data_IF_827448212179
#
_entry.id   IF_827448212179
#
_cell.length_a   1.000
_cell.length_b   1.000
_cell.length_c   1.000
_cell.angle_alpha   90.00
_cell.angle_beta   90.00
_cell.angle_gamma   90.00
#
_symmetry.space_group_name_H-M   'P 1'
#
loop_
_entity.id
_entity.type
_entity.pdbx_description
1 polymer ?
#
# COMPACT_ATOMS: atom_id res chain seq x y z
N UNK A 1 11.13 -44.39 -16.34
CA UNK A 1 12.22 -45.40 -17.52
C UNK A 1 12.15 -46.85 -17.01
N UNK A 2 11.69 -47.86 -17.22
CA UNK A 2 12.12 -48.84 -16.37
C UNK A 2 12.04 -49.69 -17.65
N UNK A 3 13.42 -50.62 -17.86
CA UNK A 3 14.23 -51.40 -18.77
C UNK A 3 13.74 -52.80 -18.43
N UNK A 4 13.08 -53.42 -19.14
CA UNK A 4 12.77 -54.94 -19.41
C UNK A 4 13.26 -55.41 -19.76
N UNK A 5 13.89 -56.87 -19.50
CA UNK A 5 15.28 -57.84 -19.82
C UNK A 5 14.45 -59.28 -20.24
N UNK A 6 14.31 -59.38 -21.39
CA UNK A 6 14.06 -60.77 -22.10
C UNK A 6 14.83 -61.88 -21.75
N UNK A 7 14.12 -63.28 -21.66
CA UNK A 7 14.77 -64.74 -21.20
C UNK A 7 15.56 -65.21 -22.76
N UNK A 8 16.73 -65.57 -22.71
CA UNK A 8 17.26 -66.33 -23.64
C UNK A 8 17.60 -67.77 -23.14
N UNK A 9 17.03 -68.49 -23.77
CA UNK A 9 17.12 -70.10 -23.46
C UNK A 9 16.63 -70.96 -24.84
N UNK A 10 18.06 -71.01 -25.48
CA UNK A 10 17.88 -71.92 -26.51
C UNK A 10 18.97 -73.42 -26.04
N UNK A 11 17.94 -74.34 -25.99
CA UNK A 11 18.67 -75.68 -25.66
C UNK A 11 18.28 -76.35 -27.31
N UNK A 12 19.78 -76.66 -27.66
CA UNK A 12 19.70 -77.71 -28.88
C UNK A 12 19.33 -79.23 -29.05
N UNK A 13 18.60 -79.92 -29.71
CA UNK A 13 18.55 -81.04 -29.80
C UNK A 13 19.56 -82.03 -30.07
N UNK A 14 19.66 -83.19 -29.16
CA UNK A 14 20.46 -84.08 -29.77
C UNK A 14 20.15 -84.99 -29.95
N UNK A 15 20.47 -85.41 -31.06
CA UNK A 15 19.54 -87.11 -32.33
C UNK A 15 21.15 -87.83 -31.76
N UNK A 16 20.57 -88.84 -30.72
CA UNK A 16 21.30 -90.17 -30.68
C UNK A 16 21.07 -91.08 -31.82
N UNK A 17 21.87 -91.51 -32.52
CA UNK A 17 21.47 -92.22 -33.04
C UNK A 17 21.67 -94.03 -32.77
N UNK A 18 21.19 -94.93 -33.00
CA UNK A 18 21.37 -96.34 -32.82
C UNK A 18 22.04 -96.73 -33.81
N UNK A 19 23.02 -97.70 -33.78
CA UNK A 19 23.59 -98.80 -34.38
C UNK A 19 22.47 -99.90 -34.64
N UNK A 20 22.25 -101.02 -35.30
CA UNK A 20 21.66 -101.81 -35.50
C UNK A 20 23.32 -102.95 -35.45
N UNK A 21 22.68 -104.18 -34.57
CA UNK A 21 23.72 -105.51 -34.55
C UNK A 21 23.64 -105.92 -36.02
N UNK A 22 24.16 -106.35 -36.96
CA UNK A 22 24.28 -106.83 -37.91
C UNK A 22 23.68 -108.67 -37.77
N UNK A 23 22.87 -109.34 -38.01
CA UNK A 23 22.17 -110.73 -37.78
C UNK A 23 22.81 -111.46 -38.31
N UNK A 24 23.45 -111.06 -39.77
CA UNK A 24 23.70 -112.13 -40.62
C UNK A 24 24.77 -113.47 -40.10
N UNK A 25 25.13 -113.23 -39.25
CA UNK A 25 26.38 -114.27 -38.97
C UNK A 25 25.58 -115.85 -37.52
N UNK A 26 24.20 -115.29 -37.23
CA UNK A 26 23.52 -116.45 -36.81
C UNK A 26 23.48 -117.60 -37.17
N UNK A 27 24.85 -118.22 -37.88
CA UNK A 27 24.97 -119.52 -38.07
C UNK A 27 24.52 -120.54 -37.03
N UNK A 28 23.37 -121.69 -37.70
CA UNK A 28 22.77 -122.46 -37.03
C UNK A 28 24.30 -123.62 -36.92
N UNK A 29 24.91 -123.29 -35.59
CA UNK A 29 25.79 -124.12 -35.30
C UNK A 29 25.64 -124.65 -33.57
N UNK A 30 24.78 -126.17 -33.43
CA UNK A 30 25.16 -127.14 -31.72
C UNK A 30 25.85 -125.15 -30.94
N UNK A 31 25.13 -124.57 -29.87
CA UNK A 31 25.43 -123.81 -28.80
C UNK A 31 25.67 -125.24 -27.62
N UNK A 32 26.87 -125.40 -27.95
CA UNK A 32 27.69 -126.11 -26.49
C UNK A 32 27.16 -125.14 -25.07
N UNK A 33 26.35 -126.14 -24.14
CA UNK A 33 26.45 -125.53 -23.08
C UNK A 33 27.01 -124.43 -22.10
N UNK A 34 28.44 -124.98 -22.61
CA UNK A 34 29.63 -123.86 -21.70
C UNK A 34 29.47 -122.67 -21.98
N UNK A 35 28.53 -122.10 -23.16
CA UNK A 35 28.80 -120.23 -23.51
C UNK A 35 27.88 -119.56 -23.20
N UNK A 36 26.91 -120.04 -22.47
CA UNK A 36 25.74 -119.67 -21.70
C UNK A 36 26.52 -118.71 -20.61
N UNK A 37 27.67 -119.54 -19.79
CA UNK A 37 28.00 -118.89 -18.81
C UNK A 37 28.90 -117.08 -18.90
N UNK A 38 28.81 -116.58 -20.18
CA UNK A 38 29.69 -115.44 -20.28
C UNK A 38 28.36 -114.64 -21.09
N UNK A 39 27.21 -114.78 -20.99
CA UNK A 39 26.10 -113.99 -20.87
C UNK A 39 26.51 -112.93 -19.95
N UNK A 40 27.18 -111.85 -20.05
CA UNK A 40 27.24 -110.67 -19.22
C UNK A 40 25.82 -109.69 -19.72
N UNK A 41 25.04 -110.56 -18.76
CA UNK A 41 23.53 -109.43 -18.88
C UNK A 41 24.40 -107.75 -18.54
N UNK A 42 24.41 -107.43 -19.29
CA UNK A 42 24.87 -105.81 -19.37
C UNK A 42 23.50 -105.14 -18.56
N UNK A 43 23.32 -104.90 -17.12
CA UNK A 43 22.28 -104.42 -16.44
C UNK A 43 22.62 -103.19 -16.83
N UNK A 44 21.74 -102.88 -18.14
CA UNK A 44 21.58 -101.40 -19.17
C UNK A 44 19.60 -101.42 -18.05
N UNK A 45 19.92 -100.89 -16.94
CA UNK A 45 19.13 -99.54 -16.17
C UNK A 45 19.68 -99.33 -15.31
N UNK A 46 20.94 -98.75 -15.06
CA UNK A 46 20.77 -97.48 -14.04
C UNK A 46 20.32 -96.04 -14.88
N UNK A 47 19.66 -96.21 -14.81
CA UNK A 47 18.88 -94.78 -14.73
C UNK A 47 17.63 -94.82 -15.20
N UNK A 48 17.01 -93.63 -14.11
CA UNK A 48 15.71 -93.64 -14.37
C UNK A 48 14.55 -93.69 -13.23
N UNK A 49 14.54 -93.08 -12.12
CA UNK A 49 13.08 -92.86 -11.29
C UNK A 49 13.08 -93.28 -10.11
N UNK A 50 14.24 -92.93 -9.01
CA UNK A 50 14.09 -93.12 -7.81
C UNK A 50 13.82 -91.41 -7.13
N UNK A 51 13.06 -90.83 -7.59
CA UNK A 51 12.98 -89.19 -6.88
C UNK A 51 12.43 -90.45 -5.21
N UNK A 52 12.82 -90.38 -4.55
CA UNK A 52 12.19 -90.93 -3.19
C UNK A 52 11.15 -89.61 -3.15
N UNK A 53 9.87 -90.42 -2.84
CA UNK A 53 8.60 -90.01 -2.30
C UNK A 53 8.73 -88.87 -0.96
N UNK A 54 9.47 -89.70 -0.09
CA UNK A 54 9.71 -88.42 0.91
C UNK A 54 10.81 -87.23 0.50
N UNK A 55 11.54 -87.49 -0.93
CA UNK A 55 12.35 -86.17 -0.87
C UNK A 55 11.44 -85.13 -1.61
N UNK A 56 10.25 -85.20 -2.24
CA UNK A 56 9.49 -84.93 -2.96
C UNK A 56 8.55 -84.32 -1.64
N UNK A 57 8.22 -85.06 -1.13
CA UNK A 57 7.53 -83.96 0.22
C UNK A 57 8.54 -83.25 1.18
N UNK A 58 9.42 -84.01 1.22
CA UNK A 58 10.64 -82.56 2.14
C UNK A 58 10.71 -81.62 1.25
N UNK A 59 10.66 -81.54 -0.06
CA UNK A 59 10.90 -80.22 -1.00
C UNK A 59 9.62 -79.57 -1.12
N UNK A 60 8.47 -80.24 -1.40
CA UNK A 60 7.02 -79.56 -1.34
C UNK A 60 6.44 -78.76 0.47
N UNK A 61 7.12 -79.44 1.67
CA UNK A 61 7.31 -78.74 2.85
C UNK A 61 8.14 -77.80 3.02
N UNK A 62 9.20 -77.85 2.45
CA UNK A 62 10.10 -76.43 2.13
C UNK A 62 9.36 -75.46 1.60
N UNK A 63 8.48 -75.64 0.75
CA UNK A 63 8.08 -74.50 -0.70
C UNK A 63 6.97 -73.79 0.02
N UNK A 64 6.33 -74.81 0.71
CA UNK A 64 4.94 -74.11 1.35
C UNK A 64 5.32 -73.54 2.81
N UNK A 65 7.04 -73.64 3.39
CA UNK A 65 7.42 -72.99 4.79
C UNK A 65 7.77 -71.16 3.99
N UNK A 66 8.26 -71.60 2.84
CA UNK A 66 9.24 -70.62 1.89
C UNK A 66 7.32 -69.33 1.63
N UNK A 67 6.84 -70.36 1.30
CA UNK A 67 5.46 -69.58 0.54
C UNK A 67 4.94 -68.79 1.73
N UNK A 68 4.24 -69.52 2.91
CA UNK A 68 4.10 -69.05 4.26
C UNK A 68 4.85 -67.76 4.80
N UNK A 69 6.10 -67.73 4.48
CA UNK A 69 7.23 -66.75 5.18
C UNK A 69 6.98 -65.68 4.36
N UNK A 70 6.59 -65.50 2.70
CA UNK A 70 6.51 -64.41 2.04
C UNK A 70 5.40 -63.82 2.13
N UNK A 71 3.58 -64.56 2.23
CA UNK A 71 2.68 -64.09 3.06
C UNK A 71 2.95 -63.58 3.72
N UNK A 72 3.29 -64.00 4.91
CA UNK A 72 3.47 -62.71 6.42
C UNK A 72 4.13 -62.29 5.92
N UNK A 73 5.50 -61.90 5.50
CA UNK A 73 6.06 -60.83 5.21
C UNK A 73 5.12 -59.66 4.17
N UNK A 74 4.50 -60.20 3.40
CA UNK A 74 3.67 -59.22 2.33
C UNK A 74 2.49 -58.73 3.34
N UNK A 75 1.84 -59.20 4.02
CA UNK A 75 0.72 -59.15 5.03
C UNK A 75 1.56 -57.90 5.82
N UNK A 76 2.63 -57.95 6.91
CA UNK A 76 3.20 -57.31 7.84
C UNK A 76 3.39 -55.96 7.03
N UNK A 77 4.08 -55.85 5.64
CA UNK A 77 4.83 -55.09 5.04
C UNK A 77 2.71 -54.02 4.45
N UNK A 78 2.13 -54.74 3.84
CA UNK A 78 1.16 -53.74 3.59
C UNK A 78 0.46 -53.41 4.62
N UNK A 79 0.03 -54.06 6.30
CA UNK A 79 -0.29 -53.49 7.46
C UNK A 79 0.67 -52.44 8.29
N UNK A 80 1.63 -52.21 7.54
CA UNK A 80 2.65 -50.82 8.06
C UNK A 80 1.68 -49.60 6.82
N UNK A 81 2.12 -50.04 5.73
CA UNK A 81 1.34 -49.52 4.58
C UNK A 81 0.55 -48.58 4.97
N UNK A 82 -0.57 -49.16 5.31
CA UNK A 82 -2.18 -49.21 5.69
C UNK A 82 -2.23 -48.03 6.42
N UNK A 83 -0.97 -48.14 7.69
CA UNK A 83 -1.27 -47.54 8.74
C UNK A 83 -0.50 -46.08 8.39
N UNK A 84 0.66 -46.44 7.57
CA UNK A 84 1.19 -44.82 7.22
C UNK A 84 0.54 -43.92 6.51
N UNK A 85 -0.67 -44.68 5.93
CA UNK A 85 -1.38 -43.68 4.74
C UNK A 85 -2.47 -43.47 5.53
N UNK A 86 -2.83 -43.96 6.58
CA UNK A 86 -4.15 -43.54 7.50
C UNK A 86 -3.71 -42.31 8.34
N UNK A 87 -2.20 -42.29 8.65
CA UNK A 87 -1.75 -41.32 9.30
C UNK A 87 -1.47 -40.10 8.80
N UNK A 88 -1.59 -40.41 7.18
CA UNK A 88 -1.22 -39.57 6.62
C UNK A 88 -2.67 -38.64 6.06
N UNK A 89 -3.22 -39.37 5.93
CA UNK A 89 -4.66 -39.17 5.80
C UNK A 89 -5.27 -37.93 6.48
N UNK A 90 -5.00 -38.17 8.03
CA UNK A 90 -5.42 -37.65 9.44
C UNK A 90 -4.71 -36.13 9.37
N UNK A 91 -3.57 -36.47 8.91
CA UNK A 91 -2.48 -34.94 8.49
C UNK A 91 -2.84 -34.09 7.29
N UNK A 92 -3.37 -34.54 6.41
CA UNK A 92 -3.90 -34.00 5.38
C UNK A 92 -5.53 -33.22 6.05
N UNK A 93 -6.09 -33.97 6.61
CA UNK A 93 -7.39 -33.69 6.97
C UNK A 93 -7.04 -32.33 8.28
N UNK A 94 -6.22 -32.34 9.13
CA UNK A 94 -5.79 -31.38 9.98
C UNK A 94 -5.59 -30.46 9.36
N UNK A 95 -4.75 -30.12 7.96
CA UNK A 95 -4.16 -28.67 7.27
C UNK A 95 -4.53 -28.25 6.54
N UNK A 96 -6.11 -29.45 5.87
CA UNK A 96 -7.32 -28.92 5.34
C UNK A 96 -7.89 -27.68 6.36
N UNK A 97 -7.94 -28.62 7.84
CA UNK A 97 -9.04 -27.21 8.50
C UNK A 97 -8.32 -26.48 9.00
N UNK A 98 -6.69 -26.26 8.73
CA UNK A 98 -5.82 -25.26 9.08
C UNK A 98 -6.08 -23.89 7.83
N UNK A 99 -6.10 -24.67 6.54
CA UNK A 99 -6.23 -24.05 5.35
C UNK A 99 -7.86 -22.99 5.67
N UNK A 100 -8.99 -24.01 5.49
CA UNK A 100 -10.03 -23.34 5.68
C UNK A 100 -10.00 -21.98 6.53
N UNK A 101 -9.44 -22.48 7.77
CA UNK A 101 -9.76 -21.40 9.13
C UNK A 101 -9.05 -19.80 8.87
N UNK A 102 -7.42 -19.86 8.13
CA UNK A 102 -7.30 -19.21 7.08
C UNK A 102 -7.44 -18.71 6.43
N UNK A 103 -8.45 -19.17 5.31
CA UNK A 103 -8.72 -18.52 4.45
C UNK A 103 -10.15 -17.23 5.20
N UNK A 104 -10.86 -18.17 5.83
CA UNK A 104 -12.10 -17.12 6.58
C UNK A 104 -11.43 -16.09 7.37
N UNK A 105 -10.35 -16.08 8.19
CA UNK A 105 -9.47 -15.05 8.70
C UNK A 105 -8.85 -13.90 7.49
N UNK A 106 -8.47 -14.25 6.69
CA UNK A 106 -8.11 -13.42 5.32
C UNK A 106 -9.82 -12.46 4.72
N UNK A 107 -10.64 -13.29 4.59
CA UNK A 107 -12.03 -12.88 3.92
C UNK A 107 -12.58 -11.91 5.14
N UNK A 108 -12.31 -12.01 6.76
CA UNK A 108 -12.37 -11.30 7.42
C UNK A 108 -12.34 -9.62 7.51
N UNK A 109 -10.00 -9.56 6.83
CA UNK A 109 -9.66 -8.60 6.94
C UNK A 109 -10.34 -8.46 5.06
N UNK A 110 -10.25 -8.69 4.59
CA UNK A 110 -10.80 -8.00 3.19
C UNK A 110 -12.08 -7.23 3.63
N UNK A 111 -12.98 -7.53 4.24
CA UNK A 111 -14.30 -7.10 4.52
C UNK A 111 -13.71 -5.91 5.04
N UNK A 112 -13.21 -5.81 6.11
CA UNK A 112 -12.59 -4.60 6.49
C UNK A 112 -11.72 -3.59 6.31
N UNK A 113 -11.01 -4.09 5.16
CA UNK A 113 -10.39 -3.16 4.08
C UNK A 113 -11.60 -2.46 3.15
N UNK A 114 -12.50 -3.43 2.92
CA UNK A 114 -13.35 -2.62 2.13
C UNK A 114 -14.26 -1.20 2.15
N UNK A 115 -14.64 -1.62 4.08
CA UNK A 115 -15.28 -1.29 4.43
C UNK A 115 -14.50 0.39 4.48
N UNK A 116 -13.00 0.50 5.02
CA UNK A 116 -12.62 1.57 5.22
C UNK A 116 -12.09 2.40 3.58
N UNK A 117 -11.60 1.64 2.99
CA UNK A 117 -11.83 2.34 1.50
C UNK A 117 -12.96 3.15 1.26
N UNK A 118 -14.25 2.38 1.66
CA UNK A 118 -15.67 3.42 1.21
C UNK A 118 -15.61 4.45 1.94
N UNK A 119 -15.14 4.41 3.23
CA UNK A 119 -15.04 5.33 4.34
C UNK A 119 -13.90 6.43 3.60
N UNK A 120 -12.88 6.14 3.04
CA UNK A 120 -11.99 6.71 2.87
C UNK A 120 -12.44 7.50 1.49
N UNK A 121 -12.96 7.15 0.48
CA UNK A 121 -13.78 7.55 -0.71
C UNK A 121 -14.83 8.46 0.31
N UNK A 122 -15.70 8.28 0.87
CA UNK A 122 -16.52 9.32 0.83
C UNK A 122 -15.87 10.50 1.55
N UNK A 123 -14.85 10.61 2.42
CA UNK A 123 -13.84 11.32 3.40
C UNK A 123 -13.28 12.78 1.98
N UNK A 124 -12.74 11.75 1.22
CA UNK A 124 -12.46 12.03 0.00
C UNK A 124 -13.33 13.27 -1.25
N UNK A 125 -14.29 12.41 -1.54
CA UNK A 125 -15.61 13.29 -2.29
C UNK A 125 -16.43 14.78 -1.02
N UNK A 126 -16.15 14.78 0.11
CA UNK A 126 -16.09 16.06 1.14
C UNK A 126 -15.46 16.64 0.94
N UNK A 127 -14.40 16.38 0.86
CA UNK A 127 -12.98 17.53 0.77
C UNK A 127 -12.91 17.99 -0.95
N UNK A 128 -13.73 17.56 -1.64
CA UNK A 128 -13.51 17.85 -2.96
C UNK A 128 -14.30 19.02 -2.73
N UNK A 129 -15.34 18.73 -2.28
CA UNK A 129 -16.83 19.31 -1.90
C UNK A 129 -16.61 21.00 -0.97
N UNK A 130 -15.93 20.90 -0.42
CA UNK A 130 -15.33 21.95 1.00
C UNK A 130 -14.38 22.38 -0.34
N UNK A 131 -13.30 21.63 -0.60
CA UNK A 131 -12.87 22.54 -1.58
C UNK A 131 -13.23 23.70 -2.51
N UNK A 132 -14.50 23.09 -3.81
CA UNK A 132 -15.22 23.92 -4.23
C UNK A 132 -15.58 25.20 -3.70
N UNK A 133 -16.49 25.00 -3.00
CA UNK A 133 -16.65 26.18 -1.96
C UNK A 133 -15.97 27.05 -1.53
N UNK A 134 -14.54 26.63 -1.02
CA UNK A 134 -13.65 27.87 -0.88
C UNK A 134 -13.87 28.62 -1.85
N UNK A 135 -13.41 27.79 -3.11
CA UNK A 135 -12.79 28.66 -4.37
C UNK A 135 -13.54 29.42 -4.68
N UNK A 136 -15.12 28.96 -4.52
CA UNK A 136 -15.95 29.67 -5.40
C UNK A 136 -16.23 31.55 -3.86
N UNK A 137 -15.90 31.09 -2.27
CA UNK A 137 -15.87 32.23 -1.76
C UNK A 137 -14.69 32.80 -1.86
N UNK A 138 -13.34 32.34 -2.17
CA UNK A 138 -12.11 33.16 -2.89
C UNK A 138 -12.36 34.37 -3.82
N UNK A 139 -12.70 33.66 -5.29
CA UNK A 139 -13.23 34.56 -6.60
C UNK A 139 -14.05 35.33 -6.04
N UNK A 140 -15.52 35.24 -4.88
CA UNK A 140 -16.62 36.24 -4.57
C UNK A 140 -15.61 36.98 -4.12
N UNK A 141 -14.92 37.13 -2.94
CA UNK A 141 -13.64 38.04 -2.39
C UNK A 141 -12.91 38.68 -3.34
N UNK A 142 -12.98 38.12 -3.89
CA UNK A 142 -12.15 39.00 -5.10
C UNK A 142 -12.37 39.63 -5.99
N UNK A 143 -13.43 39.22 -6.14
CA UNK A 143 -14.29 40.02 -7.11
C UNK A 143 -14.93 41.61 -6.35
N UNK A 144 -15.28 41.40 -4.99
CA UNK A 144 -15.64 42.38 -3.86
C UNK A 144 -14.33 42.74 -3.95
N UNK A 145 -13.40 42.59 -3.59
CA UNK A 145 -11.91 43.54 -3.87
C UNK A 145 -11.67 44.56 -5.07
N UNK A 146 -12.01 43.62 -6.43
CA UNK A 146 -11.60 44.91 -7.21
C UNK A 146 -12.76 45.51 -7.51
N UNK A 147 -14.23 45.25 -6.97
CA UNK A 147 -14.87 46.24 -6.96
C UNK A 147 -14.83 48.06 -5.41
N UNK A 148 -13.33 47.53 -4.84
CA UNK A 148 -13.77 48.39 -3.70
C UNK A 148 -12.49 49.42 -4.29
N UNK A 149 -11.31 48.82 -5.44
CA UNK A 149 -10.38 48.93 -5.61
C UNK A 149 -11.08 50.11 -7.09
N UNK A 150 -12.49 49.39 -7.73
CA UNK A 150 -12.95 50.48 -8.59
C UNK A 150 -13.63 51.32 -8.43
N UNK A 151 -13.68 51.59 -7.11
CA UNK A 151 -14.40 53.09 -7.03
C UNK A 151 -13.81 54.16 -6.49
N UNK A 152 -13.27 54.73 -7.41
CA UNK A 152 -12.72 56.06 -7.23
C UNK A 152 -13.75 56.97 -7.45
N UNK A 153 -14.86 56.95 -7.40
CA UNK A 153 -16.21 57.74 -8.18
C UNK A 153 -16.60 58.03 -7.05
N UNK A 154 -16.93 57.57 -5.64
CA UNK A 154 -17.42 58.30 -4.81
C UNK A 154 -16.42 59.42 -4.28
N UNK A 155 -16.52 60.61 -4.01
CA UNK A 155 -15.76 61.37 -3.63
C UNK A 155 -14.99 61.95 -2.50
N UNK A 156 -14.35 60.67 -2.18
CA UNK A 156 -13.29 60.74 -1.32
C UNK A 156 -12.09 61.76 -1.89
N UNK A 157 -12.62 62.60 -0.97
CA UNK A 157 -11.45 63.80 -0.24
C UNK A 157 -10.61 62.71 0.30
N UNK A 158 -9.56 63.16 0.21
CA UNK A 158 -8.83 62.25 0.34
C UNK A 158 -8.21 62.38 1.75
N UNK A 159 -8.00 61.30 2.91
CA UNK A 159 -7.83 61.73 4.46
C UNK A 159 -6.74 62.85 4.64
N UNK A 160 -5.68 62.67 3.62
CA UNK A 160 -5.11 64.26 3.30
C UNK A 160 -5.72 65.46 3.17
N UNK A 161 -6.44 65.50 2.51
CA UNK A 161 -6.63 66.71 2.18
C UNK A 161 -7.72 67.57 3.02
N UNK A 162 -8.65 66.62 3.72
CA UNK A 162 -9.51 67.11 4.95
C UNK A 162 -8.63 67.12 6.05
N UNK A 163 -7.07 66.81 6.04
CA UNK A 163 -6.95 67.03 7.86
C UNK A 163 -5.77 68.32 7.74
N UNK A 164 -5.61 68.90 5.98
CA UNK A 164 -5.39 70.00 5.68
C UNK A 164 -5.75 71.37 5.98
N UNK A 165 -7.15 70.91 6.23
CA UNK A 165 -8.37 72.26 5.67
C UNK A 165 -8.59 72.27 7.48
N UNK A 166 -8.46 71.17 8.03
CA UNK A 166 -9.00 71.47 9.46
C UNK A 166 -7.63 71.96 10.63
N UNK A 167 -6.47 71.51 10.25
CA UNK A 167 -5.47 72.04 10.59
C UNK A 167 -5.44 73.66 10.19
N UNK A 168 -5.52 74.03 9.26
CA UNK A 168 -5.55 75.68 8.24
C UNK A 168 -6.84 76.39 9.57
N UNK A 169 -7.75 75.92 9.21
CA UNK A 169 -8.81 76.36 10.32
C UNK A 169 -8.32 76.30 11.64
N UNK A 170 -8.20 75.62 12.49
CA UNK A 170 -7.39 75.45 13.48
C UNK A 170 -6.29 76.46 14.08
N UNK A 171 -5.59 77.01 13.12
CA UNK A 171 -4.23 77.66 12.78
C UNK A 171 -5.07 79.41 13.11
N UNK A 172 -6.21 79.45 12.25
CA UNK A 172 -6.56 80.58 11.59
C UNK A 172 -7.85 80.69 12.88
N UNK A 173 -8.01 80.02 13.97
CA UNK A 173 -8.67 80.63 15.02
C UNK A 173 -7.78 80.53 16.16
N UNK A 174 -6.67 80.16 16.15
CA UNK A 174 -5.97 80.36 17.33
C UNK A 174 -5.26 81.51 17.23
N UNK A 175 -4.90 82.26 15.87
CA UNK A 175 -4.63 83.40 15.74
C UNK A 175 -5.58 84.25 16.24
N UNK A 176 -6.63 84.21 15.51
CA UNK A 176 -7.76 85.13 15.89
C UNK A 176 -8.03 85.27 17.61
N UNK A 177 -8.36 84.03 18.42
CA UNK A 177 -8.07 84.52 19.93
C UNK A 177 -6.85 84.94 20.38
N UNK A 178 -6.03 84.96 20.00
CA UNK A 178 -4.58 85.79 20.03
C UNK A 178 -4.92 87.85 20.02
N UNK A 179 -6.03 87.78 18.80
CA UNK A 179 -6.43 89.23 18.36
C UNK A 179 -7.12 89.42 19.03
N UNK A 180 -8.47 89.04 19.68
CA UNK A 180 -9.32 89.31 20.45
C UNK A 180 -8.52 89.54 21.67
N UNK A 181 -7.92 89.03 22.34
CA UNK A 181 -6.91 89.00 23.72
C UNK A 181 -6.44 90.10 23.63
N UNK A 182 -5.51 90.03 22.67
CA UNK A 182 -4.00 91.48 23.25
C UNK A 182 -5.06 92.71 22.31
N UNK A 183 -5.39 92.99 21.28
CA UNK A 183 -6.25 93.87 20.83
C UNK A 183 -7.80 94.55 20.88
N UNK A 184 -8.54 93.72 21.40
CA UNK A 184 -9.41 93.73 21.76
C UNK A 184 -10.36 93.55 20.41
N UNK A 185 -9.85 93.23 19.47
CA UNK A 185 -10.80 93.11 18.26
C UNK A 185 -12.38 92.20 18.19
N UNK A 186 -13.18 92.69 17.72
CA UNK A 186 -14.09 91.80 18.61
C UNK A 186 -14.68 90.61 17.34
N UNK A 187 -15.24 89.55 17.64
CA UNK A 187 -15.57 88.28 16.78
C UNK A 187 -16.22 88.43 15.70
N UNK A 188 -15.18 88.31 14.32
CA UNK A 188 -16.82 88.22 13.00
C UNK A 188 -17.86 87.16 13.49
N UNK A 189 -18.73 87.77 12.93
CA UNK A 189 -20.08 86.72 12.99
C UNK A 189 -20.21 85.44 11.19
N UNK A 190 -18.86 86.02 10.28
CA UNK A 190 -18.99 85.61 9.16
C UNK A 190 -18.35 83.93 9.32
N UNK A 191 -19.35 83.25 8.43
CA UNK A 191 -18.29 81.86 8.41
C UNK A 191 -17.03 81.34 7.71
N UNK A 192 -16.63 82.49 6.63
CA UNK A 192 -15.92 82.21 5.56
C UNK A 192 -14.97 82.86 5.99
N UNK A 193 -13.36 82.16 6.26
CA UNK A 193 -12.48 82.41 6.29
C UNK A 193 -11.41 84.32 5.53
N UNK A 194 -11.75 83.85 4.45
CA UNK A 194 -11.14 85.25 3.54
C UNK A 194 -11.96 86.61 4.12
N UNK A 195 -13.37 86.16 4.79
CA UNK A 195 -13.75 87.51 5.34
C UNK A 195 -12.81 88.35 6.57
N UNK A 196 -13.41 86.75 7.06
CA UNK A 196 -12.60 87.02 8.58
C UNK A 196 -11.07 87.81 8.87
N UNK A 197 -10.10 86.66 8.05
CA UNK A 197 -9.11 87.63 8.05
C UNK A 197 -8.78 88.92 7.39
N UNK A 198 -9.71 89.25 6.20
CA UNK A 198 -10.23 90.61 6.07
C UNK A 198 -10.69 91.84 7.08
N UNK A 199 -11.45 91.29 7.85
CA UNK A 199 -11.63 92.19 9.26
C UNK A 199 -10.45 92.73 10.44
N UNK A 200 -10.01 91.27 10.30
CA UNK A 200 -8.62 90.88 11.58
C UNK A 200 -8.05 92.23 10.69
N UNK A 201 -7.63 92.20 9.29
CA UNK A 201 -6.28 92.95 9.18
C UNK A 201 -6.96 94.77 9.26
N UNK A 202 -8.04 95.02 8.87
CA UNK A 202 -8.78 96.37 8.79
C UNK A 202 -8.93 96.87 10.40
N UNK A 203 -9.42 95.83 10.82
CA UNK A 203 -9.55 95.87 12.70
C UNK A 203 -7.93 96.55 13.65
N UNK A 204 -6.85 95.40 12.89
CA UNK A 204 -5.90 95.59 13.40
C UNK A 204 -5.07 96.94 13.09
N UNK A 205 -5.13 96.98 12.40
CA UNK A 205 -4.66 98.72 11.67
C UNK A 205 -5.02 99.91 11.98
N UNK A 206 -6.79 99.78 12.31
CA UNK A 206 -7.44 100.76 12.85
C UNK A 206 -7.05 100.61 14.55
N UNK A 207 -6.82 100.00 15.18
CA UNK A 207 -6.04 99.59 16.55
C UNK A 207 -4.83 100.27 17.06
N UNK A 208 -4.21 99.88 16.26
CA UNK A 208 -2.63 100.37 15.87
C UNK A 208 -2.55 102.18 15.59
N UNK A 209 -2.91 102.27 14.66
CA UNK A 209 -3.34 103.87 14.16
C UNK A 209 -4.32 104.51 15.42
N UNK A 210 -4.84 104.54 16.87
CA UNK A 210 -5.50 104.78 17.46
C UNK A 210 -4.51 104.90 18.86
N UNK A 211 -3.70 103.71 18.99
CA UNK A 211 -2.50 103.81 19.90
C UNK A 211 -1.60 104.71 19.41
N UNK A 212 -1.17 104.57 18.40
CA UNK A 212 -0.42 105.41 17.55
C UNK A 212 -0.90 107.24 17.97
N UNK A 213 -2.04 107.40 17.69
CA UNK A 213 -2.70 108.90 18.08
C UNK A 213 -2.51 109.08 19.49
N UNK A 214 -2.95 107.87 20.34
CA UNK A 214 -2.71 108.20 21.99
C UNK A 214 -1.34 109.05 21.99
N UNK A 215 -0.67 107.47 21.87
CA UNK A 215 0.64 107.52 22.33
C UNK A 215 1.74 109.41 21.68
N UNK A 216 1.46 109.71 20.20
CA UNK A 216 1.70 111.24 20.21
C UNK A 216 1.08 111.97 20.80
N UNK A 217 0.14 111.98 21.31
CA UNK A 217 -0.77 113.12 22.44
C UNK A 217 -0.10 112.91 23.50
N UNK A 218 -0.11 112.00 24.31
CA UNK A 218 0.90 111.84 24.96
C UNK A 218 2.20 112.38 25.68
N UNK A 219 2.98 111.84 24.24
CA UNK A 219 4.43 112.71 24.45
C UNK A 219 4.01 114.16 24.37
N UNK A 220 3.02 114.66 23.57
CA UNK A 220 3.36 116.22 23.29
C UNK A 220 2.59 116.84 24.74
N UNK A 221 1.91 116.03 25.18
CA UNK A 221 1.16 116.49 26.68
C UNK A 221 2.83 116.72 27.23
N UNK A 222 3.46 115.95 27.70
CA UNK A 222 4.52 115.44 28.50
C UNK A 222 5.62 116.48 28.23
N UNK A 223 5.79 116.78 27.01
CA UNK A 223 6.92 117.62 25.90
C UNK A 223 6.39 119.32 26.88
N UNK A 224 5.22 119.74 26.80
CA UNK A 224 4.44 120.94 27.27
C UNK A 224 4.43 121.36 28.92
N UNK A 225 4.39 120.34 29.46
CA UNK A 225 4.44 120.03 30.77
C UNK A 225 5.77 120.53 31.66
N UNK A 226 7.07 119.84 30.95
CA UNK A 226 8.16 120.31 30.86
C UNK A 226 8.59 121.74 30.45
N UNK A 227 7.87 122.65 30.06
CA UNK A 227 7.73 123.84 29.56
C UNK A 227 7.22 125.36 30.67
N UNK A 228 6.64 124.59 31.18
CA UNK A 228 5.95 125.64 32.72
C UNK A 228 6.44 125.13 33.47
#
# INVERSE_FOLDING_TARGET
MAQERSPTGSGKNIKCRGSQPNLSNIGIQSMHLSDLASITIRNKRKHCFDYDVNDQLTDIQKQMAEMMALLTSSITTQKESSSKLANDIANIKDQMLEIKCGIGKTEQKLITIATEHEKIKADVENINGLTLTMETKIASLECDLQKLKISPNEVHRTAEESYGDILAEITDQTLRKKNIIITGISEPQTTDIRDRQKKDKVEGLRQLYVNLKIYAKTLFNFVNEDIL
#
